data_IF_000224397038
#
_entry.id   IF_000224397038
#
_cell.length_a   1.000
_cell.length_b   1.000
_cell.length_c   1.000
_cell.angle_alpha   90.00
_cell.angle_beta   90.00
_cell.angle_gamma   90.00
#
_symmetry.space_group_name_H-M   'P 1'
#
loop_
_entity.id
_entity.type
_entity.pdbx_description
1 polymer ?
#
# COMPACT_ATOMS: atom_id res chain seq x y z
N UNK A 1 41.60 37.42 36.02
CA UNK A 1 41.42 38.23 34.76
C UNK A 1 42.43 37.96 33.80
N UNK A 2 42.26 36.87 32.72
CA UNK A 2 42.73 37.17 31.08
C UNK A 2 42.60 35.83 30.49
N UNK A 3 41.86 36.44 28.88
CA UNK A 3 40.81 35.34 28.70
C UNK A 3 42.18 34.52 27.69
N UNK A 4 42.19 33.00 27.58
CA UNK A 4 42.48 32.34 26.59
C UNK A 4 41.21 32.45 25.55
N UNK A 5 41.68 32.60 24.16
CA UNK A 5 40.47 32.06 23.34
C UNK A 5 40.50 30.77 22.63
N UNK A 6 39.23 30.01 22.90
CA UNK A 6 38.82 29.01 22.33
C UNK A 6 38.60 28.88 20.85
N UNK A 7 39.70 28.18 20.38
CA UNK A 7 39.33 27.59 18.90
C UNK A 7 37.88 27.41 18.50
N UNK A 8 37.10 28.06 18.06
CA UNK A 8 35.87 27.63 17.17
C UNK A 8 35.97 26.85 15.81
N UNK A 9 36.25 25.16 15.95
CA UNK A 9 36.15 24.33 14.71
C UNK A 9 34.74 23.81 14.57
N UNK A 10 34.59 24.37 13.01
CA UNK A 10 32.50 24.03 13.10
C UNK A 10 32.64 22.83 12.87
N UNK A 11 31.45 22.86 13.61
CA UNK A 11 30.83 20.97 13.52
C UNK A 11 30.65 20.56 12.26
N UNK A 12 31.34 19.69 11.53
CA UNK A 12 30.73 19.06 9.88
C UNK A 12 29.51 18.52 10.58
N UNK A 13 28.38 18.91 9.84
CA UNK A 13 26.80 17.97 9.44
C UNK A 13 27.52 17.01 8.63
N UNK A 14 27.24 15.39 9.06
CA UNK A 14 27.09 14.01 8.76
C UNK A 14 26.08 14.98 6.82
N UNK A 15 27.05 14.50 5.90
CA UNK A 15 26.41 14.28 4.22
C UNK A 15 24.75 13.75 4.45
N UNK A 16 24.04 13.74 3.80
CA UNK A 16 23.01 12.73 3.71
C UNK A 16 23.42 11.73 2.73
N UNK A 17 24.01 10.09 3.47
CA UNK A 17 24.15 9.23 3.00
C UNK A 17 23.44 8.46 2.41
N UNK A 18 23.45 8.71 0.41
CA UNK A 18 22.50 8.41 -0.31
C UNK A 18 21.68 6.64 0.07
N UNK A 19 20.29 7.35 0.53
CA UNK A 19 19.73 5.92 1.06
C UNK A 19 18.91 5.15 -0.44
N UNK A 20 19.93 4.20 -0.93
CA UNK A 20 19.39 3.17 -2.43
C UNK A 20 18.33 2.89 -1.65
N UNK A 21 17.46 2.95 -2.08
CA UNK A 21 15.84 2.15 -1.93
C UNK A 21 16.43 1.61 -3.15
N UNK A 22 16.01 0.19 -2.35
CA UNK A 22 16.19 -0.74 -3.86
C UNK A 22 14.52 -0.65 -4.67
N UNK A 23 15.29 0.17 -6.20
CA UNK A 23 13.75 0.06 -6.83
C UNK A 23 13.28 -1.20 -7.42
N UNK A 24 12.41 -1.50 -6.52
CA UNK A 24 11.31 -2.75 -7.12
C UNK A 24 11.19 -2.40 -8.50
N UNK A 25 11.92 -2.82 -9.32
CA UNK A 25 10.97 -2.93 -10.32
C UNK A 25 10.29 -4.34 -11.16
N UNK A 26 9.66 -4.07 -10.08
CA UNK A 26 8.41 -5.28 -10.21
C UNK A 26 7.29 -4.78 -11.58
N UNK A 27 8.01 -5.09 -12.65
CA UNK A 27 6.99 -5.83 -13.91
C UNK A 27 5.84 -5.64 -13.82
N UNK A 28 4.38 -4.90 -13.03
CA UNK A 28 3.69 -4.92 -13.05
C UNK A 28 3.00 -4.96 -14.76
N UNK A 29 2.72 -6.09 -14.82
CA UNK A 29 2.18 -6.44 -16.36
C UNK A 29 0.70 -6.18 -16.12
N UNK A 30 0.39 -4.63 -16.33
CA UNK A 30 -0.75 -4.20 -16.47
C UNK A 30 -1.68 -5.14 -17.08
N UNK A 31 -2.67 -5.35 -16.10
CA UNK A 31 -3.94 -5.69 -16.67
C UNK A 31 -4.79 -4.52 -16.85
N UNK A 32 -5.51 -4.81 -18.31
CA UNK A 32 -5.96 -3.33 -18.44
C UNK A 32 -6.38 -3.37 -17.47
N UNK A 33 -6.53 -2.03 -16.79
CA UNK A 33 -7.33 -1.25 -15.82
C UNK A 33 -8.50 -1.12 -16.43
N UNK A 34 -9.43 -2.31 -15.85
CA UNK A 34 -11.12 -1.71 -15.95
C UNK A 34 -11.17 -0.55 -15.81
N UNK A 35 -11.48 0.07 -16.59
CA UNK A 35 -12.26 1.46 -16.39
C UNK A 35 -13.21 1.40 -15.30
N UNK A 36 -13.37 2.13 -14.08
CA UNK A 36 -14.15 2.28 -13.09
C UNK A 36 -15.48 2.39 -14.29
N UNK A 37 -15.92 2.08 -15.04
CA UNK A 37 -17.21 2.48 -15.59
C UNK A 37 -18.01 1.28 -15.93
N UNK A 38 -18.06 0.12 -15.16
CA UNK A 38 -18.31 -1.30 -14.51
C UNK A 38 -19.83 -0.74 -14.12
N UNK A 39 -20.95 -1.45 -15.06
CA UNK A 39 -22.33 -1.53 -14.67
C UNK A 39 -22.60 -2.26 -12.82
N UNK A 40 -23.61 -1.19 -12.14
CA UNK A 40 -23.75 -1.36 -10.72
C UNK A 40 -23.42 -3.64 -10.34
N UNK A 41 -23.70 -3.66 -11.34
CA UNK A 41 -23.32 -5.45 -11.30
C UNK A 41 -22.21 -5.93 -11.05
N UNK A 42 -21.15 -4.97 -10.46
CA UNK A 42 -19.52 -5.62 -10.13
C UNK A 42 -19.56 -5.44 -8.79
N UNK A 43 -20.02 -4.32 -8.59
CA UNK A 43 -19.64 -3.88 -7.02
C UNK A 43 -20.74 -5.07 -5.63
N UNK A 44 -19.53 -5.40 -4.49
CA UNK A 44 -20.47 -6.07 -4.28
C UNK A 44 -19.78 -6.07 -2.07
N UNK A 45 -20.66 -5.70 -1.11
CA UNK A 45 -19.95 -5.57 -0.06
C UNK A 45 -19.16 -7.08 0.39
N UNK A 46 -18.34 -6.77 1.53
CA UNK A 46 -17.54 -7.73 2.11
C UNK A 46 -17.35 -7.44 3.65
N UNK A 47 -18.18 -8.20 4.20
CA UNK A 47 -17.89 -8.37 5.59
C UNK A 47 -16.03 -9.26 6.38
N UNK A 48 -15.77 -8.78 7.06
CA UNK A 48 -14.25 -9.42 7.21
C UNK A 48 -14.07 -9.62 8.77
N UNK A 49 -13.78 -11.07 9.03
CA UNK A 49 -14.35 -10.89 10.47
C UNK A 49 -12.47 -11.12 10.86
N UNK A 50 -12.00 -9.79 11.73
CA UNK A 50 -10.51 -10.29 12.16
C UNK A 50 -10.33 -10.82 13.74
N UNK A 51 -9.68 -11.90 13.77
CA UNK A 51 -9.27 -12.45 14.30
C UNK A 51 -8.18 -12.23 15.85
N UNK A 52 -8.42 -12.17 16.88
CA UNK A 52 -7.16 -11.65 18.29
C UNK A 52 -6.15 -11.71 17.36
N UNK A 53 -4.72 -10.98 17.33
CA UNK A 53 -3.48 -11.14 17.02
C UNK A 53 -3.12 -10.79 15.10
N UNK A 54 -4.44 -11.37 14.53
CA UNK A 54 -4.46 -11.16 12.84
C UNK A 54 -4.65 -9.49 12.25
N UNK A 55 -4.50 -9.56 10.72
CA UNK A 55 -4.40 -8.33 10.66
C UNK A 55 -5.24 -8.58 9.33
N UNK A 56 -5.83 -7.88 8.45
CA UNK A 56 -6.68 -7.76 7.28
C UNK A 56 -6.19 -8.67 6.09
N UNK A 57 -4.85 -8.49 6.16
CA UNK A 57 -4.10 -9.09 5.11
C UNK A 57 -4.18 -8.66 3.83
N UNK A 58 -4.47 -7.33 3.81
CA UNK A 58 -4.60 -6.45 2.29
C UNK A 58 -3.49 -5.32 2.54
N UNK A 59 -2.61 -5.14 1.44
CA UNK A 59 -1.70 -4.31 1.01
C UNK A 59 -3.09 -3.26 -0.13
N UNK A 60 -2.87 -1.82 -0.05
CA UNK A 60 -3.73 -0.95 -0.68
C UNK A 60 -2.95 0.16 -1.28
N UNK A 61 -3.30 0.45 -2.45
CA UNK A 61 -2.70 1.95 -2.83
C UNK A 61 -3.37 2.88 -3.14
N UNK A 62 -3.18 4.01 -2.63
CA UNK A 62 -4.19 5.13 -3.56
C UNK A 62 -3.49 5.84 -4.56
N UNK A 63 -4.14 6.05 -5.33
CA UNK A 63 -4.14 6.44 -7.05
C UNK A 63 -4.91 7.87 -6.87
N UNK A 64 -4.53 8.90 -7.38
CA UNK A 64 -4.94 10.19 -7.38
C UNK A 64 -4.67 10.59 -9.09
N UNK A 65 -5.48 11.01 -9.56
CA UNK A 65 -5.46 11.45 -11.17
C UNK A 65 -6.65 12.39 -10.90
N UNK A 66 -6.07 13.81 -11.46
CA UNK A 66 -6.75 15.02 -11.69
C UNK A 66 -8.30 15.31 -10.50
N UNK A 67 -9.37 14.65 -11.29
CA UNK A 67 -10.87 14.25 -10.89
C UNK A 67 -10.96 13.69 -9.90
N UNK A 68 -10.46 12.58 -9.54
CA UNK A 68 -10.24 11.28 -8.98
C UNK A 68 -9.60 10.46 -7.76
N UNK A 69 -9.70 9.98 -7.04
CA UNK A 69 -8.76 9.76 -6.12
C UNK A 69 -9.87 8.08 -5.75
N UNK A 70 -9.19 6.98 -5.80
CA UNK A 70 -9.41 5.54 -6.16
C UNK A 70 -7.90 4.70 -4.92
N UNK A 71 -8.61 3.79 -4.43
CA UNK A 71 -8.00 3.21 -3.47
C UNK A 71 -8.22 1.53 -4.40
N UNK A 72 -6.91 1.28 -4.63
CA UNK A 72 -6.65 -0.54 -4.97
C UNK A 72 -6.45 -1.46 -4.07
N UNK A 73 -6.96 -2.65 -3.98
CA UNK A 73 -5.77 -3.61 -3.41
C UNK A 73 -4.61 -4.18 -4.82
N UNK A 74 -3.52 -3.38 -3.60
CA UNK A 74 -2.01 -3.48 -3.84
C UNK A 74 -1.82 -5.52 -4.16
N UNK A 75 -2.13 -6.36 -2.75
CA UNK A 75 -2.09 -7.09 -2.42
C UNK A 75 -2.80 -7.92 -1.58
N UNK A 76 -2.72 -9.18 -1.77
CA UNK A 76 -3.51 -10.15 -0.76
C UNK A 76 -2.46 -11.03 -0.26
N UNK A 77 -2.35 -10.87 1.15
CA UNK A 77 -1.50 -11.96 2.11
C UNK A 77 -2.16 -12.99 2.94
N UNK A 78 -1.40 -13.73 3.10
CA UNK A 78 -1.72 -15.24 3.33
C UNK A 78 -2.00 -15.12 4.67
N UNK A 79 -2.56 -15.78 5.76
CA UNK A 79 -2.96 -15.92 6.91
C UNK A 79 -3.85 -15.12 7.51
N UNK A 80 -3.82 -13.68 6.51
CA UNK A 80 -5.12 -12.62 6.68
C UNK A 80 -6.49 -12.67 7.15
N UNK A 81 -7.40 -11.92 7.68
CA UNK A 81 -8.95 -11.79 7.18
C UNK A 81 -8.65 -12.20 5.58
N UNK A 82 -8.80 -11.28 5.03
CA UNK A 82 -9.22 -11.37 3.18
C UNK A 82 -8.65 -12.41 2.81
N UNK A 83 -7.55 -13.23 3.51
CA UNK A 83 -7.39 -14.88 2.78
C UNK A 83 -7.83 -15.85 3.11
N UNK A 84 -8.59 -15.70 4.23
CA UNK A 84 -9.51 -16.11 5.23
C UNK A 84 -11.11 -16.62 4.28
N UNK A 85 -11.33 -14.95 3.78
CA UNK A 85 -12.71 -14.37 3.70
C UNK A 85 -12.48 -15.20 1.83
N UNK A 86 -11.78 -15.14 1.36
CA UNK A 86 -11.31 -15.53 -0.37
C UNK A 86 -11.54 -17.37 -0.17
N UNK A 87 -10.78 -18.18 1.34
CA UNK A 87 -10.86 -19.51 1.41
C UNK A 87 -12.28 -20.10 1.13
N UNK A 88 -13.56 -19.25 1.63
CA UNK A 88 -14.53 -19.76 2.25
C UNK A 88 -16.13 -18.77 1.36
N UNK A 89 -15.34 -17.85 0.50
CA UNK A 89 -16.76 -17.16 -0.27
C UNK A 89 -16.85 -17.81 -1.73
N UNK A 90 -17.31 -17.80 -2.26
CA UNK A 90 -17.52 -17.69 -4.41
C UNK A 90 -16.30 -17.19 -4.63
N UNK A 91 -16.00 -17.44 -5.51
CA UNK A 91 -14.94 -17.13 -6.35
C UNK A 91 -15.17 -15.77 -7.04
N UNK A 92 -16.54 -15.56 -7.65
CA UNK A 92 -16.71 -14.03 -8.25
C UNK A 92 -16.91 -13.04 -6.98
N UNK A 93 -17.08 -12.78 -5.70
CA UNK A 93 -17.13 -12.33 -4.32
C UNK A 93 -15.53 -12.33 -3.60
N UNK A 94 -14.78 -12.95 -4.20
CA UNK A 94 -12.90 -12.96 -3.47
C UNK A 94 -12.02 -11.61 -4.00
N UNK A 95 -11.89 -11.23 -3.24
CA UNK A 95 -11.13 -9.66 -3.22
C UNK A 95 -10.15 -10.01 -3.53
N UNK A 96 -9.05 -9.54 -4.89
CA UNK A 96 -8.01 -9.66 -5.44
C UNK A 96 -7.35 -8.68 -5.98
N UNK A 97 -6.09 -8.57 -6.46
CA UNK A 97 -5.15 -7.44 -6.72
C UNK A 97 -5.93 -6.76 -8.02
N UNK A 98 -5.89 -5.53 -7.59
CA UNK A 98 -6.18 -4.77 -9.18
C UNK A 98 -7.94 -4.33 -8.61
N UNK A 99 -8.52 -4.96 -7.71
CA UNK A 99 -9.71 -4.52 -7.16
C UNK A 99 -9.73 -3.01 -6.89
N UNK A 100 -11.07 -2.59 -7.00
CA UNK A 100 -11.53 -1.12 -6.60
C UNK A 100 -12.08 -1.01 -5.26
N UNK A 101 -11.65 -0.48 -4.31
CA UNK A 101 -12.81 -0.19 -2.83
C UNK A 101 -13.12 1.20 -3.46
N UNK A 102 -14.52 1.11 -2.65
CA UNK A 102 -15.30 2.39 -2.85
C UNK A 102 -16.02 2.39 -1.71
#
# INVERSE_FOLDING_TARGET
PKQSPASSKPLRLPSPSSIHFPVFARTWTARPAMSCNSQPSDIFEVTLTRHSGERLGVAVMGVAFMEATAVFVQTVREGGSVHRHNTTCSVEKRIREGDCIV
#
